data_IF_706213805223
#
_entry.id   IF_706213805223
#
_cell.length_a   1.000
_cell.length_b   1.000
_cell.length_c   1.000
_cell.angle_alpha   90.00
_cell.angle_beta   90.00
_cell.angle_gamma   90.00
#
_symmetry.space_group_name_H-M   'P 1'
#
loop_
_entity.id
_entity.type
_entity.pdbx_description
1 polymer ?
#
# COMPACT_ATOMS: atom_id res chain seq x y z
N UNK A 1 -16.52 -15.67 -7.46
CA UNK A 1 -16.58 -14.72 -5.97
C UNK A 1 -15.70 -15.31 -4.76
N UNK A 2 -14.99 -14.38 -3.92
CA UNK A 2 -14.66 -14.79 -3.32
C UNK A 2 -14.88 -14.49 -1.71
N UNK A 3 -14.69 -15.14 -1.02
CA UNK A 3 -15.09 -15.06 0.68
C UNK A 3 -14.48 -14.13 0.77
N UNK A 4 -15.29 -13.24 1.82
CA UNK A 4 -14.94 -12.02 1.94
C UNK A 4 -14.69 -12.37 3.84
N UNK A 5 -14.56 -13.69 4.18
CA UNK A 5 -14.32 -13.21 5.73
C UNK A 5 -13.23 -12.42 6.25
N UNK A 6 -13.45 -12.06 7.23
CA UNK A 6 -12.07 -10.62 7.44
C UNK A 6 -12.18 -10.73 8.91
N UNK A 7 -11.18 -10.99 9.31
CA UNK A 7 -10.97 -11.32 10.96
C UNK A 7 -9.21 -10.93 11.00
N UNK A 8 -9.06 -10.27 12.27
CA UNK A 8 -7.71 -9.92 12.42
C UNK A 8 -6.47 -11.13 11.93
N UNK A 9 -5.59 -11.03 11.07
CA UNK A 9 -4.79 -12.03 10.71
C UNK A 9 -4.98 -12.66 9.63
N UNK A 10 -6.12 -12.72 8.79
CA UNK A 10 -6.58 -13.22 7.56
C UNK A 10 -6.25 -11.84 6.52
N UNK A 11 -5.93 -12.58 5.28
CA UNK A 11 -5.87 -12.31 4.15
C UNK A 11 -7.09 -11.79 3.53
N UNK A 12 -7.51 -10.86 3.06
CA UNK A 12 -8.80 -10.88 2.09
C UNK A 12 -8.35 -10.47 0.59
N UNK A 13 -8.96 -11.80 -0.53
CA UNK A 13 -8.19 -11.13 -1.40
C UNK A 13 -9.33 -10.71 -2.58
N UNK A 14 -9.48 -9.56 -2.75
CA UNK A 14 -10.61 -9.06 -3.52
C UNK A 14 -10.40 -9.06 -5.31
N UNK A 15 -9.37 -9.68 -5.50
CA UNK A 15 -9.55 -9.13 -6.99
C UNK A 15 -8.79 -10.02 -8.15
N UNK A 16 -9.15 -10.34 -9.02
CA UNK A 16 -7.87 -11.04 -10.18
C UNK A 16 -7.11 -10.02 -9.99
N UNK A 17 -6.13 -10.38 -11.33
CA UNK A 17 -4.74 -9.13 -11.63
C UNK A 17 -5.13 -8.19 -12.00
N UNK A 18 -4.85 -6.87 -11.10
CA UNK A 18 -3.79 -7.05 -10.31
C UNK A 18 -4.41 -7.29 -8.90
N UNK A 19 -3.92 -8.56 -8.17
CA UNK A 19 -4.32 -8.44 -7.04
C UNK A 19 -4.17 -7.32 -5.51
N UNK A 20 -5.16 -7.12 -5.27
CA UNK A 20 -5.40 -6.14 -3.53
C UNK A 20 -5.20 -7.33 -2.69
N UNK A 21 -4.58 -7.25 -1.89
CA UNK A 21 -4.51 -8.23 -0.63
C UNK A 21 -4.55 -7.53 0.91
N UNK A 22 -5.74 -7.50 1.40
CA UNK A 22 -4.96 -6.71 3.09
C UNK A 22 -5.96 -7.37 4.19
N UNK A 23 -4.43 -7.22 4.52
CA UNK A 23 -4.71 -8.18 6.01
C UNK A 23 -4.35 -6.88 7.00
N UNK A 24 -5.45 -7.85 8.52
CA UNK A 24 -5.59 -7.00 8.99
C UNK A 24 -5.40 -7.61 10.75
N UNK A 25 -4.24 -7.21 10.79
CA UNK A 25 -3.94 -7.60 12.75
C UNK A 25 -4.19 -6.29 13.62
N UNK A 26 -3.91 -6.57 15.07
CA UNK A 26 -4.26 -5.73 15.72
C UNK A 26 -3.39 -4.53 15.78
N UNK A 27 -2.08 -4.75 15.34
CA UNK A 27 -1.15 -3.63 15.47
C UNK A 27 -1.32 -2.88 13.86
N UNK A 28 -1.65 -3.47 12.55
CA UNK A 28 -1.09 -2.87 11.63
C UNK A 28 -2.30 -3.67 10.37
N UNK A 29 -2.43 -3.07 9.63
CA UNK A 29 -3.10 -3.18 7.88
C UNK A 29 -1.80 -2.87 7.17
N UNK A 30 -1.50 -4.00 6.33
CA UNK A 30 -0.79 -4.06 5.17
C UNK A 30 -1.88 -4.62 4.04
N UNK A 31 -1.65 -3.25 2.89
CA UNK A 31 -2.25 -3.58 1.87
C UNK A 31 -1.57 -3.53 0.59
N UNK A 32 -1.03 -4.86 -0.04
CA UNK A 32 -0.04 -5.46 -0.65
C UNK A 32 -1.15 -5.23 -2.23
N UNK A 33 0.13 -5.31 -2.83
CA UNK A 33 -0.61 -5.39 -4.90
C UNK A 33 0.33 -5.89 -5.31
N UNK A 34 -0.35 -6.96 -6.16
CA UNK A 34 0.83 -7.53 -7.06
C UNK A 34 0.22 -7.50 -8.56
N UNK A 35 0.99 -7.24 -9.53
CA UNK A 35 0.60 -6.99 -10.65
C UNK A 35 1.31 -5.99 -11.38
N UNK A 36 -0.27 -5.49 -12.59
CA UNK A 36 0.76 -3.93 -12.90
C UNK A 36 -0.52 -2.78 -12.07
N UNK A 37 -0.06 -1.70 -11.54
CA UNK A 37 -0.99 -0.94 -11.52
C UNK A 37 -0.88 0.21 -11.95
N UNK A 38 -1.62 -0.29 -12.76
CA UNK A 38 -2.00 0.88 -14.12
C UNK A 38 -3.12 1.67 -14.25
N UNK A 39 -3.84 2.81 -15.18
CA UNK A 39 -4.83 3.33 -14.77
C UNK A 39 -5.88 2.74 -14.53
N UNK A 40 -6.41 1.24 -15.18
CA UNK A 40 -7.45 0.47 -15.08
C UNK A 40 -7.95 -0.08 -13.22
N UNK A 41 -7.26 0.11 -12.37
CA UNK A 41 -6.54 -0.12 -11.42
C UNK A 41 -6.86 0.69 -10.30
N UNK A 42 -6.26 2.10 -10.62
CA UNK A 42 -5.43 2.86 -9.96
C UNK A 42 -7.13 3.34 -8.61
N UNK A 43 -8.16 3.69 -9.51
CA UNK A 43 -9.26 3.88 -9.22
C UNK A 43 -9.54 3.33 -7.68
N UNK A 44 -9.66 1.80 -8.08
CA UNK A 44 -10.04 0.77 -7.30
C UNK A 44 -9.17 1.13 -5.82
N UNK A 45 -7.68 1.00 -6.18
CA UNK A 45 -6.53 0.82 -5.26
C UNK A 45 -6.97 2.19 -3.85
N UNK A 46 -7.31 3.49 -4.81
CA UNK A 46 -7.57 4.88 -4.07
C UNK A 46 -8.79 4.38 -3.34
N UNK A 47 -10.01 3.95 -3.53
CA UNK A 47 -11.30 3.53 -2.78
C UNK A 47 -10.59 2.92 -1.72
N UNK A 48 -10.07 1.54 -1.99
CA UNK A 48 -9.40 0.79 -0.74
C UNK A 48 -8.88 1.44 0.04
N UNK A 49 -7.85 2.56 -0.12
CA UNK A 49 -7.23 2.75 0.79
C UNK A 49 -8.05 3.71 1.59
N UNK A 50 -8.65 4.81 0.50
CA UNK A 50 -9.56 5.22 1.72
C UNK A 50 -10.21 4.54 2.81
N UNK A 51 -10.68 3.42 2.38
CA UNK A 51 -11.37 2.43 3.33
C UNK A 51 -10.68 2.07 4.49
N UNK A 52 -10.01 1.94 4.44
CA UNK A 52 -8.83 1.14 4.93
C UNK A 52 -8.90 2.28 6.04
N UNK A 53 -8.00 3.70 5.61
CA UNK A 53 -7.48 5.07 6.93
C UNK A 53 -8.99 5.28 7.37
N UNK A 54 -10.38 5.10 6.95
CA UNK A 54 -11.06 5.77 7.22
C UNK A 54 -11.48 4.63 8.76
N UNK A 55 -11.24 3.15 8.87
CA UNK A 55 -10.99 2.25 9.88
C UNK A 55 -10.19 2.87 11.18
N UNK A 56 -9.53 3.78 11.01
CA UNK A 56 -8.45 4.07 11.59
C UNK A 56 -7.47 3.16 12.28
N UNK A 57 -7.24 2.01 11.13
CA UNK A 57 -6.10 1.35 11.55
C UNK A 57 -4.65 1.99 12.52
N UNK A 58 -4.37 0.79 13.64
CA UNK A 58 -2.70 1.43 14.33
C UNK A 58 -1.42 1.99 13.41
N UNK A 59 -1.74 1.21 12.25
CA UNK A 59 -0.59 1.46 11.36
C UNK A 59 -0.64 0.89 9.84
N UNK A 60 -0.42 1.74 8.87
CA UNK A 60 -0.92 0.94 7.42
C UNK A 60 0.45 0.97 6.85
N UNK A 61 0.56 0.02 6.33
CA UNK A 61 1.61 -0.24 4.88
C UNK A 61 1.07 -0.51 4.05
N UNK A 62 1.77 -0.18 2.95
CA UNK A 62 1.34 -0.16 1.32
C UNK A 62 2.52 -1.06 0.47
N UNK A 63 2.52 -2.49 0.78
CA UNK A 63 3.46 -3.25 0.16
C UNK A 63 3.26 -3.50 -1.36
N UNK A 64 3.94 -3.09 -1.81
CA UNK A 64 4.27 -2.74 -3.42
C UNK A 64 5.33 -3.62 -4.37
N UNK A 65 6.21 -4.53 -3.09
CA UNK A 65 7.14 -5.94 -3.48
C UNK A 65 7.11 -5.91 -4.59
N UNK A 66 5.78 -6.94 -5.00
CA UNK A 66 5.62 -7.87 -5.87
C UNK A 66 4.71 -6.72 -7.22
N UNK A 67 5.13 -5.73 -7.43
CA UNK A 67 4.19 -5.23 -8.69
C UNK A 67 5.13 -5.11 -9.60
N UNK A 68 4.86 -5.15 -10.80
CA UNK A 68 5.79 -5.43 -11.89
C UNK A 68 5.63 -4.43 -12.85
N UNK A 69 4.78 -3.01 -12.56
CA UNK A 69 5.01 -2.46 -13.09
C UNK A 69 4.12 -0.92 -12.01
N UNK A 70 4.29 0.10 -12.14
CA UNK A 70 3.77 1.44 -11.53
C UNK A 70 3.70 2.47 -12.20
N UNK A 71 2.17 3.20 -13.07
CA UNK A 71 1.99 3.90 -13.59
C UNK A 71 2.57 5.76 -12.44
N UNK A 72 2.57 6.56 -13.01
CA UNK A 72 2.84 7.65 -12.36
C UNK A 72 1.35 8.29 -11.84
N UNK A 73 0.07 7.75 -11.99
CA UNK A 73 -0.87 8.07 -11.36
C UNK A 73 -1.22 7.17 -10.33
N UNK A 74 -0.73 5.84 -10.93
CA UNK A 74 -0.47 4.79 -9.39
C UNK A 74 0.20 5.20 -8.30
N UNK A 75 1.43 5.66 -8.63
CA UNK A 75 2.13 6.19 -7.43
C UNK A 75 1.45 7.66 -6.80
N UNK A 76 0.94 8.23 -7.99
CA UNK A 76 0.08 9.23 -7.00
C UNK A 76 -0.88 9.34 -6.03
N UNK A 77 -1.87 7.67 -6.28
CA UNK A 77 -2.61 7.37 -5.41
C UNK A 77 -1.69 6.98 -4.06
N UNK A 78 -0.64 6.09 -3.96
CA UNK A 78 0.14 5.85 -2.98
C UNK A 78 0.54 7.33 -2.43
N UNK A 79 0.83 8.09 -2.76
CA UNK A 79 1.11 9.55 -2.45
C UNK A 79 -0.17 10.45 -1.39
N UNK A 80 -0.90 10.20 -2.21
CA UNK A 80 -2.07 10.26 -1.58
C UNK A 80 -2.55 9.51 -0.27
N UNK A 81 -2.47 8.25 -0.07
CA UNK A 81 -2.78 7.88 0.87
C UNK A 81 -1.92 8.16 1.82
N UNK A 82 -0.30 8.15 1.85
CA UNK A 82 0.55 8.33 2.16
C UNK A 82 0.31 9.68 3.09
N UNK A 83 -0.20 11.11 2.38
CA UNK A 83 -0.70 12.58 3.20
C UNK A 83 -1.86 12.33 3.95
N UNK A 84 -2.77 11.47 3.61
CA UNK A 84 -3.84 11.24 4.18
C UNK A 84 -3.54 10.68 5.55
N UNK A 85 -2.97 9.60 5.21
CA UNK A 85 -2.44 9.00 7.09
C UNK A 85 -1.63 9.25 7.89
N UNK A 86 -1.07 10.96 6.95
CA UNK A 86 -0.09 11.59 8.04
C UNK A 86 -0.84 12.46 8.60
N UNK A 87 -2.24 12.89 7.99
CA UNK A 87 -2.87 14.04 7.91
C UNK A 87 -3.65 13.58 9.40
N UNK A 88 -4.27 12.25 9.49
CA UNK A 88 -4.77 11.16 10.39
C UNK A 88 -4.10 10.98 11.26
N UNK A 89 -2.53 10.93 11.48
CA UNK A 89 -1.95 10.40 12.58
C UNK A 89 -1.84 9.24 12.71
N UNK A 90 -1.62 8.70 11.19
CA UNK A 90 -1.42 7.09 11.44
C UNK A 90 -0.46 7.00 10.80
N UNK A 91 0.44 6.09 11.73
CA UNK A 91 1.62 6.00 11.00
C UNK A 91 1.55 4.96 9.38
N UNK A 92 2.40 5.32 8.51
CA UNK A 92 2.27 4.76 7.33
C UNK A 92 4.00 4.32 6.51
N UNK A 93 4.17 3.32 5.77
CA UNK A 93 5.04 2.86 5.50
C UNK A 93 4.60 2.28 4.29
N UNK A 94 5.64 2.90 2.87
CA UNK A 94 5.45 1.92 1.87
C UNK A 94 6.67 0.87 1.46
N UNK A 95 6.35 -0.37 1.16
CA UNK A 95 7.06 -1.11 1.39
C UNK A 95 7.58 -1.41 -0.51
N UNK A 96 8.71 -1.24 -0.88
CA UNK A 96 9.07 -0.83 -2.30
C UNK A 96 10.87 -1.40 -2.47
N UNK A 97 11.32 -2.49 -2.85
CA UNK A 97 12.57 -2.96 -3.21
C UNK A 97 12.96 -3.21 -4.92
N UNK A 98 12.01 -3.23 -5.56
CA UNK A 98 11.88 -2.99 -7.49
C UNK A 98 11.88 -2.01 -7.71
N UNK A 99 12.16 -2.21 -9.71
CA UNK A 99 12.59 -1.24 -10.07
C UNK A 99 11.07 -0.49 -10.70
N UNK A 100 9.89 -1.50 -10.25
CA UNK A 100 8.98 -1.39 -11.03
C UNK A 100 8.12 0.43 -10.27
N UNK A 101 8.95 0.36 -8.94
CA UNK A 101 8.38 1.38 -8.27
C UNK A 101 9.51 2.44 -7.86
N UNK A 102 10.74 1.92 -8.16
CA UNK A 102 12.02 2.85 -7.37
C UNK A 102 12.33 3.69 -8.59
N UNK A 103 11.73 3.23 -9.83
CA UNK A 103 12.31 3.83 -10.86
C UNK A 103 11.64 5.34 -11.32
N UNK A 104 10.14 5.49 -11.37
CA UNK A 104 9.11 6.08 -11.19
C UNK A 104 9.34 7.19 -10.14
N UNK A 105 10.04 6.72 -8.91
CA UNK A 105 10.07 7.52 -8.07
C UNK A 105 11.54 8.67 -7.93
N UNK A 106 12.59 7.82 -8.64
CA UNK A 106 13.38 8.60 -8.92
C UNK A 106 13.26 9.34 -9.81
N UNK A 107 12.94 9.42 -11.28
CA UNK A 107 12.51 10.14 -12.14
C UNK A 107 11.52 11.30 -11.69
N UNK A 108 10.68 11.03 -10.64
CA UNK A 108 9.82 12.12 -10.31
C UNK A 108 10.44 13.03 -9.45
N UNK A 109 11.66 12.40 -8.46
CA UNK A 109 11.79 13.23 -7.50
C UNK A 109 11.28 12.75 -6.32
N UNK A 110 10.59 11.83 -5.93
CA UNK A 110 9.59 11.65 -4.91
C UNK A 110 10.11 10.74 -3.78
N UNK A 111 10.95 10.77 -3.55
CA UNK A 111 11.92 10.11 -2.51
C UNK A 111 11.87 10.66 -0.86
N UNK A 112 11.55 11.88 -1.17
CA UNK A 112 11.66 12.56 0.02
C UNK A 112 9.89 12.75 0.61
N UNK A 113 9.23 12.16 -0.31
CA UNK A 113 7.96 12.00 -0.02
C UNK A 113 7.35 10.76 0.12
N UNK A 114 7.91 9.96 0.19
CA UNK A 114 7.71 8.49 0.78
C UNK A 114 8.25 7.99 1.37
N UNK A 115 8.01 7.25 2.84
CA UNK A 115 8.22 6.44 3.70
C UNK A 115 8.52 5.20 3.41
N UNK A 116 9.92 4.91 2.80
CA UNK A 116 9.74 3.62 1.67
C UNK A 116 10.93 2.96 2.63
N UNK A 117 10.87 1.23 2.53
CA UNK A 117 11.39 0.59 3.31
C UNK A 117 11.80 -0.62 2.15
N UNK A 118 13.03 -1.17 1.90
CA UNK A 118 12.65 -2.09 1.14
C UNK A 118 12.11 -3.59 0.73
N UNK A 119 11.90 -3.73 2.33
CA UNK A 119 11.41 -5.15 3.06
C UNK A 119 9.88 -4.71 4.01
N UNK A 120 8.94 -5.69 3.87
CA UNK A 120 8.44 -5.27 5.04
C UNK A 120 8.73 -5.93 6.52
N UNK A 121 9.93 -6.52 6.71
CA UNK A 121 10.67 -6.68 7.53
C UNK A 121 11.15 -5.41 8.24
N UNK A 122 11.82 -4.64 7.45
CA UNK A 122 12.13 -3.51 7.93
C UNK A 122 11.11 -2.29 8.04
N UNK A 123 10.02 -2.25 7.36
CA UNK A 123 8.95 -1.08 7.51
C UNK A 123 8.48 -1.74 9.01
N UNK A 124 8.28 -2.96 9.28
CA UNK A 124 7.50 -3.39 10.62
C UNK A 124 8.74 -2.91 11.80
N UNK A 125 9.74 -3.51 11.52
CA UNK A 125 10.82 -2.88 12.50
C UNK A 125 11.27 -1.56 13.24
N UNK A 126 11.16 -0.53 12.05
CA UNK A 126 11.45 1.24 12.20
C UNK A 126 9.84 1.69 11.92
N UNK A 127 8.71 1.09 11.66
CA UNK A 127 7.69 2.19 11.95
C UNK A 127 6.51 1.50 12.23
N UNK A 128 6.52 0.16 12.39
CA UNK A 128 5.17 -0.08 12.98
C UNK A 128 5.46 -0.79 14.32
N UNK A 129 5.81 0.23 15.47
CA UNK A 129 5.82 -0.56 16.64
C UNK A 129 5.17 -0.06 17.85
#
# INVERSE_FOLDING_TARGET
MHDTIIRPGVTLLLEAPPRIAITTTADRTVVAVTGELDLSVTGRLADLLGEELYLAPRALVIDLTHLAFCSARGLGVVLDAVAAARAAGIPVAVVAGGRAVLRPVEALGLEAELPLYRTLAEAEEHHVR
#
